data_IF_111556537145
#
_entry.id   IF_111556537145
#
_cell.length_a   1.000
_cell.length_b   1.000
_cell.length_c   1.000
_cell.angle_alpha   90.00
_cell.angle_beta   90.00
_cell.angle_gamma   90.00
#
_symmetry.space_group_name_H-M   'P 1'
#
loop_
_entity.id
_entity.type
_entity.pdbx_description
1 polymer ?
#
# COMPACT_ATOMS: atom_id res chain seq x y z
N UNK A 1 -10.71 -8.59 -15.50
CA UNK A 1 -9.45 -8.95 -15.27
C UNK A 1 -9.01 -8.17 -14.20
N UNK A 2 -8.77 -6.56 -14.51
CA UNK A 2 -7.91 -5.95 -14.12
C UNK A 2 -8.50 -5.54 -12.35
N UNK A 3 -9.97 -4.86 -12.60
CA UNK A 3 -10.68 -4.41 -11.76
C UNK A 3 -11.07 -5.53 -10.83
N UNK A 4 -11.78 -6.66 -11.37
CA UNK A 4 -12.64 -7.47 -10.45
C UNK A 4 -11.68 -8.50 -9.20
N UNK A 5 -10.10 -8.40 -9.72
CA UNK A 5 -9.28 -9.33 -8.48
C UNK A 5 -9.46 -8.35 -7.60
N UNK A 6 -8.88 -7.52 -7.88
CA UNK A 6 -8.40 -6.69 -6.45
C UNK A 6 -9.81 -5.98 -6.11
N UNK A 7 -10.91 -6.16 -6.47
CA UNK A 7 -12.34 -5.71 -6.12
C UNK A 7 -12.75 -7.20 -4.92
N UNK A 8 -11.99 -7.97 -5.61
CA UNK A 8 -13.15 -8.98 -4.63
C UNK A 8 -12.11 -9.31 -3.37
N UNK A 9 -10.33 -9.23 -3.60
CA UNK A 9 -9.47 -9.02 -2.68
C UNK A 9 -9.93 -8.15 -1.47
N UNK A 10 -10.70 -6.62 -2.17
CA UNK A 10 -10.53 -5.53 -1.13
C UNK A 10 -12.27 -5.86 -0.48
N UNK A 11 -13.08 -6.26 -1.09
CA UNK A 11 -14.06 -6.70 -0.21
C UNK A 11 -13.91 -7.84 0.95
N UNK A 12 -13.12 -8.74 0.57
CA UNK A 12 -12.90 -9.50 2.09
C UNK A 12 -11.92 -8.67 2.74
N UNK A 13 -11.61 -7.68 2.58
CA UNK A 13 -10.77 -7.20 3.24
C UNK A 13 -11.77 -5.79 4.17
N UNK A 14 -12.37 -5.28 3.08
CA UNK A 14 -13.61 -4.24 3.81
C UNK A 14 -14.15 -5.04 4.77
N UNK A 15 -14.76 -6.16 4.85
CA UNK A 15 -15.17 -7.33 5.99
C UNK A 15 -14.19 -6.79 6.94
N UNK A 16 -13.21 -6.99 7.25
CA UNK A 16 -12.04 -6.83 8.11
C UNK A 16 -12.06 -5.57 8.80
N UNK A 17 -12.02 -4.37 7.95
CA UNK A 17 -11.85 -2.89 7.85
C UNK A 17 -13.57 -2.82 9.43
N UNK A 18 -14.74 -3.35 8.26
CA UNK A 18 -15.88 -3.36 9.04
C UNK A 18 -16.03 -3.89 10.68
N UNK A 19 -15.15 -4.77 10.76
CA UNK A 19 -15.23 -5.72 12.19
C UNK A 19 -14.42 -4.35 13.13
N UNK A 20 -13.24 -4.07 12.36
CA UNK A 20 -12.10 -3.38 13.18
C UNK A 20 -13.06 -1.82 13.33
N UNK A 21 -13.35 -1.66 12.59
CA UNK A 21 -14.43 -0.33 12.92
C UNK A 21 -15.06 -0.25 13.99
N UNK A 22 -16.32 -1.62 14.04
CA UNK A 22 -17.02 -1.57 15.62
C UNK A 22 -16.47 -2.21 16.72
N UNK A 23 -14.85 -2.89 16.64
CA UNK A 23 -14.35 -3.11 17.81
C UNK A 23 -13.73 -2.01 18.27
N UNK A 24 -13.38 -1.10 17.70
CA UNK A 24 -12.53 0.10 18.11
C UNK A 24 -13.10 1.21 18.54
N UNK A 25 -14.73 1.01 18.18
CA UNK A 25 -15.64 1.95 18.95
C UNK A 25 -16.20 2.97 17.74
N UNK A 26 -16.18 2.68 16.48
CA UNK A 26 -16.75 3.55 15.75
C UNK A 26 -16.05 4.95 15.65
N UNK A 27 -14.87 5.47 16.08
CA UNK A 27 -14.16 6.75 15.93
C UNK A 27 -13.51 6.78 14.74
N UNK A 28 -13.45 7.87 14.39
CA UNK A 28 -12.65 8.07 13.15
C UNK A 28 -11.07 7.90 13.39
N UNK A 29 -10.31 7.93 14.19
CA UNK A 29 -9.10 6.88 14.29
C UNK A 29 -9.51 5.26 13.76
N UNK A 30 -10.45 4.97 14.77
CA UNK A 30 -11.11 3.63 14.28
C UNK A 30 -11.04 3.50 12.75
N UNK A 31 -11.93 4.06 12.00
CA UNK A 31 -11.99 3.91 10.42
C UNK A 31 -10.53 4.58 9.74
N UNK A 32 -10.18 5.21 10.48
CA UNK A 32 -8.88 5.85 9.55
C UNK A 32 -7.68 4.11 10.01
N UNK A 33 -8.09 3.43 10.83
CA UNK A 33 -7.11 2.33 11.08
C UNK A 33 -7.12 0.99 10.22
N UNK A 34 -8.71 1.08 9.95
CA UNK A 34 -9.60 0.25 9.06
C UNK A 34 -9.62 0.26 7.87
N UNK A 35 -9.55 1.21 7.36
CA UNK A 35 -8.68 1.48 5.88
C UNK A 35 -7.73 1.48 5.65
N UNK A 36 -6.67 2.24 6.62
CA UNK A 36 -5.00 1.83 5.98
C UNK A 36 -4.60 -0.01 6.54
N UNK A 37 -5.53 -0.49 7.37
CA UNK A 37 -5.42 -2.17 7.48
C UNK A 37 -5.50 -2.52 6.64
N UNK A 38 -6.96 -1.60 5.99
CA UNK A 38 -7.66 -2.63 4.87
C UNK A 38 -6.68 -2.49 3.80
N UNK A 39 -6.14 -3.45 3.12
CA UNK A 39 -4.88 -3.74 2.37
C UNK A 39 -5.31 -3.57 0.72
N UNK A 40 -6.22 -2.39 0.76
CA UNK A 40 -6.16 -2.05 -0.82
C UNK A 40 -5.54 -1.14 -1.38
N UNK A 41 -4.63 -0.42 -0.71
CA UNK A 41 -3.51 0.26 -1.39
C UNK A 41 -2.45 -0.65 -1.75
N UNK A 42 -2.43 -1.38 -0.97
CA UNK A 42 -1.11 -3.08 -0.95
C UNK A 42 -1.63 -3.39 -2.38
N UNK A 43 -3.01 -3.99 -2.46
CA UNK A 43 -3.40 -4.86 -3.68
C UNK A 43 -3.61 -3.58 -5.25
N UNK A 44 -3.61 -2.67 -4.97
CA UNK A 44 -3.42 -1.65 -5.98
C UNK A 44 -2.04 -1.67 -6.50
N UNK A 45 -0.78 -1.46 -5.97
CA UNK A 45 0.24 -1.42 -5.53
C UNK A 45 0.43 -3.05 -6.59
N UNK A 46 0.50 -3.88 -5.51
CA UNK A 46 0.45 -5.40 -6.64
C UNK A 46 0.07 -5.34 -8.36
N UNK A 47 -1.24 -4.83 -8.08
CA UNK A 47 -1.68 -4.77 -9.50
C UNK A 47 -1.14 -3.90 -10.74
N UNK A 48 -0.55 -1.99 -10.30
CA UNK A 48 0.45 -1.45 -11.26
C UNK A 48 1.37 -2.52 -11.39
N UNK A 49 2.39 -3.33 -10.54
CA UNK A 49 3.33 -4.02 -10.85
C UNK A 49 3.24 -5.01 -11.80
N UNK A 50 2.54 -5.81 -11.54
CA UNK A 50 1.60 -7.05 -12.52
C UNK A 50 1.31 -6.20 -14.04
N UNK A 51 0.91 -5.23 -14.01
CA UNK A 51 0.59 -4.49 -15.73
C UNK A 51 1.71 -3.98 -16.35
N UNK A 52 2.59 -3.48 -15.49
CA UNK A 52 3.87 -2.47 -15.73
C UNK A 52 4.59 -3.73 -16.18
N UNK A 53 4.82 -4.68 -15.58
CA UNK A 53 6.38 -5.83 -15.74
C UNK A 53 5.81 -6.66 -16.22
N UNK A 54 4.39 -7.15 -16.51
CA UNK A 54 3.72 -8.49 -17.20
C UNK A 54 4.28 -9.69 -16.36
N UNK A 55 5.02 -9.55 -15.53
CA UNK A 55 4.91 -10.71 -14.57
C UNK A 55 4.29 -10.58 -13.25
N UNK A 56 3.96 -12.14 -12.87
CA UNK A 56 3.62 -12.19 -11.36
C UNK A 56 4.63 -12.32 -10.21
N UNK A 57 5.88 -12.65 -10.07
CA UNK A 57 7.11 -12.18 -9.56
C UNK A 57 7.11 -11.34 -8.99
N UNK A 58 7.42 -9.99 -9.34
CA UNK A 58 7.57 -8.65 -8.31
C UNK A 58 6.03 -7.96 -7.75
N UNK A 59 4.99 -8.55 -8.19
CA UNK A 59 3.31 -8.11 -7.79
C UNK A 59 3.77 -9.05 -6.47
N UNK A 60 3.86 -10.73 -6.99
CA UNK A 60 3.64 -11.21 -5.28
C UNK A 60 5.34 -10.74 -4.77
N UNK A 61 5.98 -10.49 -4.83
CA UNK A 61 7.23 -10.36 -3.50
C UNK A 61 6.49 -8.84 -3.26
N UNK A 62 6.26 -7.91 -3.95
CA UNK A 62 5.65 -6.44 -3.45
C UNK A 62 4.82 -6.81 -2.20
N UNK A 63 3.57 -7.88 -2.69
CA UNK A 63 2.29 -8.01 -1.62
C UNK A 63 2.64 -8.60 -0.49
N UNK A 64 3.59 -9.75 -0.70
CA UNK A 64 4.30 -10.83 0.30
C UNK A 64 4.91 -9.25 1.56
N UNK A 65 5.31 -8.91 1.04
CA UNK A 65 6.35 -7.83 1.86
C UNK A 65 5.32 -7.05 2.36
N UNK A 66 4.63 -6.37 1.79
CA UNK A 66 3.88 -5.19 2.32
C UNK A 66 2.79 -5.93 3.21
N UNK A 67 2.48 -7.30 2.97
CA UNK A 67 1.59 -8.29 4.30
C UNK A 67 2.59 -8.31 5.58
N UNK A 68 3.97 -8.68 5.13
CA UNK A 68 4.05 -8.54 6.77
C UNK A 68 4.94 -7.49 7.17
N UNK A 69 5.31 -6.19 6.57
CA UNK A 69 5.38 -5.07 7.32
C UNK A 69 4.52 -4.47 7.57
N UNK A 70 3.44 -4.33 6.85
CA UNK A 70 1.99 -3.75 7.56
C UNK A 70 2.27 -2.43 6.94
N UNK A 71 0.71 -1.68 7.54
CA UNK A 71 1.00 -0.02 7.34
C UNK A 71 1.89 0.63 8.62
N UNK A 72 2.80 1.77 8.15
CA UNK A 72 3.19 2.42 8.92
C UNK A 72 2.81 3.09 10.20
N UNK A 73 2.71 2.50 11.38
CA UNK A 73 1.82 3.43 12.81
C UNK A 73 2.88 5.03 13.24
N UNK A 74 3.05 5.93 11.91
CA UNK A 74 3.69 7.21 11.92
C UNK A 74 2.98 7.92 13.44
N UNK A 75 1.32 7.95 13.20
CA UNK A 75 1.10 8.10 15.04
C UNK A 75 1.35 8.24 15.71
N UNK A 76 1.87 6.77 16.32
CA UNK A 76 2.26 5.78 17.41
C UNK A 76 3.82 6.63 17.44
N UNK A 77 4.66 6.43 16.01
CA UNK A 77 5.92 6.52 16.57
C UNK A 77 6.40 8.03 16.86
N UNK A 78 5.88 9.25 16.17
CA UNK A 78 5.67 10.86 16.42
C UNK A 78 4.99 10.69 18.26
N UNK A 79 4.07 9.46 18.77
CA UNK A 79 4.04 9.79 20.35
C UNK A 79 5.17 9.41 21.05
N UNK A 80 6.01 8.50 20.64
CA UNK A 80 6.75 7.93 21.47
C UNK A 80 8.01 8.62 20.84
N UNK A 81 8.56 9.18 20.29
CA UNK A 81 9.29 10.25 20.14
C UNK A 81 9.16 11.57 19.77
N UNK A 82 8.83 12.56 20.65
CA UNK A 82 8.06 13.68 20.26
C UNK A 82 9.02 14.94 19.76
N UNK A 83 9.82 14.77 20.27
CA UNK A 83 11.34 15.52 19.86
C UNK A 83 12.20 15.30 18.25
N UNK A 84 11.87 13.82 17.70
CA UNK A 84 12.52 13.71 16.43
C UNK A 84 11.27 13.41 15.46
N UNK A 85 9.76 13.96 15.98
CA UNK A 85 8.62 13.77 15.22
C UNK A 85 8.90 14.21 14.00
N UNK A 86 9.55 15.45 12.88
CA UNK A 86 9.84 15.80 11.96
C UNK A 86 10.71 15.33 10.66
N UNK A 87 11.93 14.77 11.62
CA UNK A 87 12.90 13.58 11.37
C UNK A 87 11.58 12.69 10.65
N UNK A 88 11.45 12.04 11.76
CA UNK A 88 10.86 10.77 11.51
C UNK A 88 9.57 10.89 10.16
N UNK A 89 9.10 12.38 10.10
CA UNK A 89 8.14 12.74 9.00
C UNK A 89 9.01 12.43 7.72
N UNK A 90 9.83 13.42 7.93
CA UNK A 90 10.54 13.97 6.47
C UNK A 90 10.97 12.62 6.15
N UNK A 91 11.82 11.66 6.70
CA UNK A 91 12.05 10.33 6.14
C UNK A 91 11.36 9.60 5.52
N UNK A 92 9.76 9.52 6.46
CA UNK A 92 8.83 8.87 5.46
C UNK A 92 8.41 9.60 3.89
N UNK A 93 8.40 10.50 3.96
CA UNK A 93 8.17 11.59 3.08
C UNK A 93 8.93 11.06 1.85
N UNK A 94 10.51 11.69 2.22
CA UNK A 94 11.21 11.16 1.33
C UNK A 94 11.72 9.91 0.52
N UNK A 95 11.60 8.67 1.95
CA UNK A 95 11.31 7.47 1.10
C UNK A 95 10.27 7.44 0.09
N UNK A 96 9.03 7.49 0.02
CA UNK A 96 7.58 8.01 -0.46
C UNK A 96 8.21 8.48 -2.02
N UNK A 97 8.41 9.56 -1.85
CA UNK A 97 8.79 10.62 -3.12
C UNK A 97 10.15 9.76 -3.70
N UNK A 98 10.92 9.61 -2.79
CA UNK A 98 12.26 8.64 -3.94
C UNK A 98 11.63 7.24 -4.34
N UNK A 99 10.83 6.71 -3.91
CA UNK A 99 9.66 5.53 -4.35
C UNK A 99 9.07 5.48 -5.53
N UNK A 100 8.28 7.02 -5.40
CA UNK A 100 7.29 7.04 -6.28
C UNK A 100 8.27 7.45 -7.87
N UNK A 101 9.41 8.37 -7.30
CA UNK A 101 10.16 8.58 -8.75
C UNK A 101 11.13 7.73 -9.37
N UNK A 102 11.39 6.58 -8.95
CA UNK A 102 12.32 5.59 -9.09
C UNK A 102 11.48 4.40 -9.44
N UNK A 103 10.26 3.93 -8.80
CA UNK A 103 9.53 2.86 -9.45
C UNK A 103 9.24 3.08 -10.95
N UNK A 104 8.54 4.15 -11.71
CA UNK A 104 8.23 3.82 -13.06
C UNK A 104 9.74 3.90 -13.82
N UNK A 105 10.94 4.28 -13.60
CA UNK A 105 12.09 3.63 -14.57
C UNK A 105 12.68 2.42 -14.06
N UNK A 106 12.37 1.56 -12.64
CA UNK A 106 12.93 0.50 -12.46
C UNK A 106 11.73 -1.01 -12.91
N UNK A 107 10.51 -0.31 -13.40
CA UNK A 107 9.46 -0.81 -13.69
C UNK A 107 9.04 -0.62 -15.03
N UNK A 108 10.42 -0.31 -15.87
CA UNK A 108 10.19 0.22 -17.22
C UNK A 108 10.77 -1.38 -18.30
N UNK A 109 9.78 -1.82 -18.38
CA UNK A 109 9.89 -3.21 -19.50
C UNK A 109 9.26 -2.92 -20.77
N UNK A 110 10.25 -3.38 -21.87
CA UNK A 110 10.13 -3.19 -23.17
C UNK A 110 9.74 -4.20 -23.62
N UNK A 111 8.32 -4.06 -24.36
CA UNK A 111 7.38 -5.09 -24.77
C UNK A 111 6.52 -5.60 -24.20
N UNK A 112 6.12 -4.67 -22.90
CA UNK A 112 4.79 -4.77 -22.67
C UNK A 112 3.88 -5.14 -22.66
N UNK A 113 3.05 -6.18 -23.02
CA UNK A 113 1.32 -6.63 -24.09
C UNK A 113 0.54 -5.35 -23.00
N UNK A 114 0.61 -5.05 -21.81
CA UNK A 114 0.03 -4.51 -20.72
C UNK A 114 0.30 -2.96 -20.49
N UNK A 115 1.35 -2.37 -21.27
CA UNK A 115 1.65 -0.92 -20.83
C UNK A 115 3.07 -1.24 -21.95
N UNK A 116 2.58 -0.46 -22.95
CA UNK A 116 3.28 -0.13 -23.74
C UNK A 116 3.99 1.47 -23.81
N UNK A 117 5.39 1.28 -23.51
CA UNK A 117 6.13 2.55 -23.77
C UNK A 117 6.09 3.62 -24.98
N UNK A 118 5.90 4.35 -24.57
CA UNK A 118 5.55 5.17 -25.86
C UNK A 118 7.18 5.64 -26.62
#
# INVERSE_FOLDING_TARGET
MVFLTPLSFGLAHAHHAWDTYNRYGRTRQAALKAVLGSTDLFGFHAAYLFLRTGSLLPAFSAHAFCNIMGFPEVAYEIRTWPHHKYLIILLYLLGIVGYVYTLPRWTETPGSIFWPSA
#
